data_IF_901167569736
#
_entry.id   IF_901167569736
#
_cell.length_a   1.000
_cell.length_b   1.000
_cell.length_c   1.000
_cell.angle_alpha   90.00
_cell.angle_beta   90.00
_cell.angle_gamma   90.00
#
_symmetry.space_group_name_H-M   'P 1'
#
loop_
_entity.id
_entity.type
_entity.pdbx_description
1 polymer ?
#
# COMPACT_ATOMS: atom_id res chain seq x y z
N UNK A 1 -5.18 -13.31 -20.42
CA UNK A 1 -5.67 -12.26 -20.01
C UNK A 1 -5.52 -12.74 -18.51
N UNK A 2 -4.88 -12.75 -17.58
CA UNK A 2 -4.82 -12.83 -16.59
C UNK A 2 -5.26 -11.02 -15.69
N UNK A 3 -6.56 -12.22 -14.60
CA UNK A 3 -7.16 -10.81 -13.91
C UNK A 3 -6.62 -10.48 -12.73
N UNK A 4 -5.34 -9.49 -13.57
CA UNK A 4 -4.56 -8.83 -11.95
C UNK A 4 -5.28 -8.04 -11.23
N UNK A 5 -5.26 -8.58 -10.04
CA UNK A 5 -5.61 -7.90 -9.12
C UNK A 5 -5.62 -6.07 -8.91
N UNK A 6 -6.30 -5.77 -9.47
CA UNK A 6 -5.98 -4.05 -9.01
C UNK A 6 -5.99 -3.77 -7.88
N UNK A 7 -4.74 -2.58 -7.23
CA UNK A 7 -4.83 -2.27 -6.13
C UNK A 7 -6.09 -1.77 -5.13
N UNK A 8 -7.27 -0.91 -5.94
CA UNK A 8 -8.36 -0.82 -5.93
C UNK A 8 -9.27 -1.81 -5.11
N UNK A 9 -8.64 -2.88 -6.02
CA UNK A 9 -9.83 -4.26 -5.72
C UNK A 9 -9.02 -4.97 -4.59
N UNK A 10 -7.35 -4.70 -4.16
CA UNK A 10 -6.99 -5.56 -3.13
C UNK A 10 -7.62 -4.43 -2.01
N UNK A 11 -7.07 -3.16 -1.48
CA UNK A 11 -7.30 -2.39 -0.88
C UNK A 11 -9.35 -2.37 -0.13
N UNK A 12 -10.15 -2.60 -1.35
CA UNK A 12 -11.60 -2.69 -1.26
C UNK A 12 -11.47 -4.34 -0.09
N UNK A 13 -10.84 -5.22 -0.48
CA UNK A 13 -11.15 -6.30 -0.12
C UNK A 13 -10.73 -6.30 1.05
N UNK A 14 -9.64 -5.60 1.50
CA UNK A 14 -8.72 -5.82 2.94
C UNK A 14 -9.87 -5.18 4.08
N UNK A 15 -10.96 -4.11 3.75
CA UNK A 15 -11.56 -3.42 4.42
C UNK A 15 -12.81 -4.51 5.03
N UNK A 16 -12.52 -5.84 4.33
CA UNK A 16 -13.83 -6.89 4.62
C UNK A 16 -13.71 -7.71 5.33
N UNK A 17 -12.26 -7.96 6.36
CA UNK A 17 -11.68 -8.60 7.09
C UNK A 17 -11.42 -7.47 8.22
N UNK A 18 -12.17 -6.53 8.15
CA UNK A 18 -11.35 -5.59 9.56
C UNK A 18 -12.52 -5.88 11.02
N UNK A 19 -13.34 -6.96 10.93
CA UNK A 19 -14.26 -6.93 12.11
C UNK A 19 -13.69 -8.61 12.87
N UNK A 20 -12.64 -9.40 12.18
CA UNK A 20 -12.90 -10.59 12.51
C UNK A 20 -11.70 -11.31 13.48
N UNK A 21 -11.09 -11.38 14.74
CA UNK A 21 -10.11 -12.08 15.66
C UNK A 21 -9.14 -11.64 15.35
N UNK A 22 -8.52 -11.29 16.57
CA UNK A 22 -7.15 -12.07 17.30
C UNK A 22 -7.34 -13.40 17.67
N UNK A 23 -7.07 -14.45 16.70
CA UNK A 23 -6.55 -15.79 16.86
C UNK A 23 -5.14 -16.39 16.13
N UNK A 24 -4.35 -17.04 17.06
CA UNK A 24 -3.07 -16.73 17.20
C UNK A 24 -2.36 -17.36 15.99
N UNK A 25 -0.88 -16.44 15.60
CA UNK A 25 0.08 -17.20 15.00
C UNK A 25 0.23 -18.46 16.21
N UNK A 26 -0.07 -19.66 15.46
CA UNK A 26 0.47 -21.19 15.85
C UNK A 26 0.54 -22.05 14.57
N UNK A 27 1.46 -21.55 13.86
CA UNK A 27 1.54 -23.17 13.33
C UNK A 27 2.86 -23.27 13.58
N UNK A 28 2.74 -24.07 14.42
CA UNK A 28 3.89 -25.43 14.81
C UNK A 28 3.05 -26.83 13.73
N UNK A 29 4.06 -27.09 13.59
CA UNK A 29 3.80 -28.62 12.73
C UNK A 29 2.96 -29.49 13.52
N UNK A 30 2.35 -30.10 12.91
CA UNK A 30 1.24 -31.30 13.07
C UNK A 30 1.89 -31.93 12.20
N UNK A 31 1.79 -33.38 12.28
CA UNK A 31 1.91 -34.63 12.15
C UNK A 31 1.17 -35.36 11.95
N UNK A 32 0.44 -35.92 11.45
CA UNK A 32 -0.75 -36.49 11.15
C UNK A 32 -0.83 -37.90 12.23
N UNK A 33 -1.95 -37.62 12.56
CA UNK A 33 -3.17 -39.18 13.38
C UNK A 33 -4.49 -39.22 13.46
N UNK A 34 -5.65 -39.54 12.89
CA UNK A 34 -6.49 -39.74 13.65
C UNK A 34 -7.93 -39.34 12.79
N UNK A 35 -8.61 -40.24 12.34
CA UNK A 35 -9.86 -40.59 11.95
C UNK A 35 -11.04 -39.80 12.20
N UNK A 36 -12.34 -39.51 11.93
CA UNK A 36 -13.45 -39.89 11.89
C UNK A 36 -14.21 -39.14 11.16
N UNK A 37 -15.35 -39.64 10.34
CA UNK A 37 -16.26 -39.57 9.75
C UNK A 37 -17.60 -38.19 9.51
N UNK A 38 -17.49 -37.97 7.68
CA UNK A 38 -18.75 -37.57 7.70
C UNK A 38 -19.11 -35.81 7.04
N UNK A 39 -19.41 -35.98 6.00
CA UNK A 39 -20.42 -34.57 5.58
C UNK A 39 -20.33 -34.57 3.85
N UNK A 40 -21.06 -34.75 3.34
CA UNK A 40 -20.77 -33.99 1.73
C UNK A 40 -21.48 -32.81 1.58
N UNK A 41 -20.28 -31.96 1.18
CA UNK A 41 -20.25 -30.90 0.80
C UNK A 41 -19.59 -30.30 -0.70
N UNK A 42 -20.31 -30.02 -1.72
CA UNK A 42 -19.73 -29.41 -2.78
C UNK A 42 -18.27 -28.40 -2.60
N UNK A 43 -17.62 -29.26 -2.96
CA UNK A 43 -15.88 -28.28 -3.00
C UNK A 43 -15.57 -27.95 -4.00
N UNK A 44 -16.11 -26.99 -4.52
CA UNK A 44 -15.76 -25.84 -5.11
C UNK A 44 -13.86 -25.58 -4.85
N UNK A 45 -13.24 -26.01 -5.80
CA UNK A 45 -12.00 -26.44 -5.69
C UNK A 45 -11.30 -25.10 -5.94
N UNK A 46 -11.05 -24.68 -5.06
CA UNK A 46 -9.83 -23.07 -5.00
C UNK A 46 -9.17 -24.29 -5.24
N UNK A 47 -8.54 -23.81 -6.09
CA UNK A 47 -6.33 -24.22 -5.90
C UNK A 47 -5.64 -22.81 -5.40
N UNK A 48 -5.77 -23.23 -4.05
CA UNK A 48 -4.99 -22.51 -3.54
C UNK A 48 -3.57 -23.00 -4.17
N UNK A 49 -3.25 -21.79 -4.41
CA UNK A 49 -2.16 -21.29 -5.03
C UNK A 49 -0.65 -22.21 -4.24
N UNK A 50 -0.22 -23.51 -4.02
CA UNK A 50 0.93 -23.64 -3.17
C UNK A 50 1.94 -22.96 -2.57
N UNK A 51 1.74 -21.90 -1.53
CA UNK A 51 3.31 -21.09 -1.48
C UNK A 51 4.54 -22.16 -1.56
N UNK A 52 5.17 -21.98 -2.59
CA UNK A 52 6.92 -22.52 -2.50
C UNK A 52 7.49 -22.36 -1.48
N UNK A 53 7.42 -23.39 -0.70
CA UNK A 53 8.42 -23.23 0.49
C UNK A 53 9.85 -22.20 0.10
N UNK A 54 10.07 -20.82 0.96
CA UNK A 54 11.00 -20.12 0.77
C UNK A 54 12.17 -20.47 1.14
N UNK A 55 13.81 -20.30 0.77
CA UNK A 55 14.68 -20.80 0.55
C UNK A 55 15.32 -20.23 2.20
N UNK A 56 16.15 -21.69 2.74
CA UNK A 56 16.85 -21.29 3.78
C UNK A 56 17.44 -19.36 3.98
N UNK A 57 17.37 -18.66 4.76
CA UNK A 57 18.07 -17.29 4.99
C UNK A 57 19.34 -17.58 5.16
N UNK A 58 19.91 -18.46 5.08
CA UNK A 58 21.85 -18.85 5.28
C UNK A 58 21.98 -18.93 3.87
N UNK A 59 21.25 -19.27 2.77
CA UNK A 59 21.74 -19.74 1.27
C UNK A 59 21.67 -18.23 1.04
N UNK A 60 20.75 -17.25 1.51
CA UNK A 60 21.05 -16.15 0.34
C UNK A 60 22.28 -15.48 0.38
N UNK A 61 22.57 -14.95 -0.78
CA UNK A 61 23.67 -14.61 -1.41
C UNK A 61 24.39 -13.56 -0.91
N UNK A 62 23.80 -12.52 0.23
CA UNK A 62 24.12 -11.65 0.69
C UNK A 62 24.25 -11.90 2.61
N UNK A 63 25.26 -11.31 3.03
CA UNK A 63 25.14 -11.36 4.48
C UNK A 63 24.89 -10.15 5.15
N UNK A 64 24.20 -8.65 4.54
CA UNK A 64 23.90 -7.68 4.98
C UNK A 64 22.83 -7.20 4.41
N UNK A 65 21.56 -6.43 5.36
CA UNK A 65 20.40 -6.09 4.54
C UNK A 65 20.69 -4.48 5.56
N UNK A 66 20.70 -3.19 4.05
CA UNK A 66 20.27 -2.07 4.76
C UNK A 66 18.72 -1.33 4.35
N UNK A 67 18.33 -1.30 5.66
CA UNK A 67 16.35 -0.69 5.25
C UNK A 67 16.73 0.70 5.02
N UNK A 68 16.26 1.49 4.31
CA UNK A 68 16.62 3.01 4.12
C UNK A 68 14.80 3.51 4.43
N UNK A 69 14.42 3.25 5.79
CA UNK A 69 12.87 3.77 5.76
C UNK A 69 12.51 5.76 5.54
N UNK A 70 12.21 6.01 4.55
CA UNK A 70 11.66 7.32 4.06
C UNK A 70 10.30 7.02 4.96
N UNK A 71 9.66 8.79 4.71
CA UNK A 71 8.93 9.20 5.09
C UNK A 71 7.76 10.15 4.17
N UNK A 72 6.21 9.99 4.59
CA UNK A 72 4.94 10.74 4.05
C UNK A 72 4.86 10.70 2.61
N UNK A 73 5.22 9.82 1.83
CA UNK A 73 4.93 9.91 0.54
C UNK A 73 3.95 8.38 0.14
N UNK A 74 3.33 8.25 -0.94
CA UNK A 74 2.37 7.44 -1.62
C UNK A 74 3.22 6.67 -2.62
N UNK A 75 3.09 5.60 -3.17
CA UNK A 75 3.35 5.12 -4.06
C UNK A 75 3.15 5.95 -5.24
N UNK A 76 1.83 6.52 -5.59
CA UNK A 76 1.69 6.80 -6.82
C UNK A 76 2.25 8.63 -6.89
N UNK A 77 2.69 9.29 -5.49
CA UNK A 77 3.21 10.58 -5.16
C UNK A 77 4.73 10.74 -5.87
N UNK A 78 5.43 9.48 -5.84
CA UNK A 78 6.30 9.33 -6.24
C UNK A 78 7.06 8.31 -7.83
N UNK A 79 6.17 7.69 -7.56
CA UNK A 79 5.90 6.54 -8.67
C UNK A 79 5.39 5.65 -9.48
N UNK A 80 4.04 6.77 -9.75
CA UNK A 80 2.90 6.96 -10.18
C UNK A 80 3.21 6.46 -11.80
N UNK A 81 4.88 6.83 -12.35
CA UNK A 81 4.75 7.13 -13.57
C UNK A 81 5.65 5.79 -14.06
N UNK A 82 5.97 5.42 -12.86
CA UNK A 82 6.75 3.92 -13.37
C UNK A 82 5.99 2.97 -14.35
N UNK A 83 6.72 3.02 -15.98
CA UNK A 83 6.38 1.99 -16.49
C UNK A 83 5.81 0.53 -15.64
N UNK A 84 4.62 -0.18 -16.16
CA UNK A 84 4.56 -1.36 -15.96
C UNK A 84 3.65 -1.90 -14.13
N UNK A 85 4.32 -0.58 -13.65
CA UNK A 85 3.67 -0.88 -12.35
C UNK A 85 2.25 -0.69 -12.41
N UNK A 86 1.69 -1.08 -10.97
CA UNK A 86 0.52 -0.77 -10.74
C UNK A 86 -0.14 0.69 -10.21
N UNK A 87 0.71 1.67 -10.61
CA UNK A 87 0.53 3.57 -10.37
C UNK A 87 -0.26 4.06 -11.24
N UNK A 88 -0.72 5.14 -10.68
CA UNK A 88 -1.48 5.92 -11.28
C UNK A 88 -1.72 7.32 -10.79
N UNK A 89 -0.50 8.24 -10.94
CA UNK A 89 -0.34 9.84 -10.59
C UNK A 89 -1.23 10.81 -11.51
N UNK A 90 -0.95 10.93 -12.77
CA UNK A 90 -1.54 11.95 -13.62
C UNK A 90 -2.96 11.34 -14.28
N UNK A 91 -3.60 12.70 -14.71
CA UNK A 91 -5.18 12.45 -15.19
C UNK A 91 -6.01 11.83 -14.34
N UNK A 92 -6.10 12.17 -12.51
CA UNK A 92 -6.86 12.23 -11.88
C UNK A 92 -7.77 12.99 -11.73
N UNK A 93 -9.09 12.91 -11.18
CA UNK A 93 -9.62 14.33 -10.03
C UNK A 93 -9.99 13.72 -8.94
N UNK A 94 -10.17 14.18 -7.81
CA UNK A 94 -10.89 14.47 -6.39
C UNK A 94 -11.89 15.43 -6.23
N UNK A 95 -12.53 15.22 -5.63
CA UNK A 95 -13.35 16.19 -5.09
C UNK A 95 -13.10 16.33 -3.78
N UNK A 96 -13.28 17.95 -3.56
CA UNK A 96 -12.78 18.55 -1.80
C UNK A 96 -14.41 18.34 -1.18
N UNK A 97 -14.07 18.36 0.28
CA UNK A 97 -14.98 18.89 0.81
C UNK A 97 -16.32 19.21 0.45
N UNK A 98 -16.36 20.48 -0.61
CA UNK A 98 -17.57 20.80 -1.65
C UNK A 98 -17.76 20.55 -2.22
N UNK A 99 -17.08 19.45 -2.99
CA UNK A 99 -17.50 18.81 -4.47
C UNK A 99 -16.87 19.61 -5.09
N UNK A 100 -16.34 20.03 -5.35
CA UNK A 100 -15.14 20.64 -6.45
C UNK A 100 -14.35 19.84 -6.65
N UNK A 101 -13.61 19.75 -8.05
CA UNK A 101 -13.09 18.60 -8.56
C UNK A 101 -12.11 19.59 -8.73
N UNK A 102 -10.59 19.11 -7.72
CA UNK A 102 -9.88 19.16 -8.37
C UNK A 102 -8.28 17.91 -9.38
N UNK A 103 -7.95 18.25 -9.91
CA UNK A 103 -6.90 17.27 -10.81
C UNK A 103 -5.54 17.53 -9.72
N UNK A 104 -5.15 15.81 -10.10
CA UNK A 104 -3.46 15.61 -9.65
C UNK A 104 -2.61 16.54 -10.29
N UNK A 105 -1.58 17.16 -9.95
CA UNK A 105 -1.15 17.58 -10.18
C UNK A 105 0.57 17.38 -10.21
N UNK A 106 1.67 18.25 -10.92
CA UNK A 106 3.31 18.38 -10.53
C UNK A 106 3.66 18.99 -9.50
N UNK A 107 4.44 18.49 -8.67
CA UNK A 107 5.49 19.30 -7.52
C UNK A 107 5.94 20.47 -8.11
N UNK A 108 6.85 19.73 -8.87
CA UNK A 108 8.04 20.33 -9.61
C UNK A 108 7.18 21.83 -10.16
N UNK A 109 7.99 22.99 -9.80
CA UNK A 109 9.66 23.02 -9.19
C UNK A 109 9.58 23.47 -7.82
N UNK A 110 8.33 23.35 -6.91
CA UNK A 110 8.17 23.56 -5.91
C UNK A 110 8.20 22.12 -4.51
N UNK A 111 8.94 21.71 -5.27
CA UNK A 111 9.09 20.25 -4.53
C UNK A 111 8.68 20.02 -3.41
N UNK A 112 8.58 20.66 -2.63
CA UNK A 112 8.64 20.85 -1.01
C UNK A 112 7.27 20.75 -0.62
N UNK A 113 6.37 22.00 -1.29
CA UNK A 113 5.19 22.29 -0.84
C UNK A 113 5.14 23.15 0.28
N UNK A 114 6.45 24.03 0.67
CA UNK A 114 6.41 24.39 2.04
C UNK A 114 5.40 25.47 2.45
N UNK A 115 4.19 26.21 1.75
CA UNK A 115 3.45 26.73 2.06
C UNK A 115 2.20 26.00 2.18
N UNK A 116 2.21 25.01 1.97
CA UNK A 116 0.78 23.38 2.07
C UNK A 116 1.18 23.20 3.42
N UNK A 117 0.23 22.68 3.46
CA UNK A 117 0.04 22.00 5.19
C UNK A 117 0.56 20.37 4.80
N UNK A 118 1.44 19.75 5.68
CA UNK A 118 1.65 18.11 5.79
C UNK A 118 0.35 17.24 5.61
N UNK A 119 0.35 16.60 4.12
CA UNK A 119 -0.96 15.69 4.44
C UNK A 119 -1.22 15.68 5.55
N UNK A 120 -2.74 15.21 6.08
CA UNK A 120 -2.57 14.53 7.29
C UNK A 120 -2.82 13.12 7.22
N UNK A 121 -2.03 12.52 7.88
CA UNK A 121 -2.02 11.39 8.10
C UNK A 121 -1.86 10.30 9.73
N UNK A 122 -3.07 11.56 10.43
CA UNK A 122 -3.23 10.42 11.30
C UNK A 122 -4.75 9.33 10.85
N UNK A 123 -4.58 8.60 12.09
CA UNK A 123 -6.05 7.15 11.66
C UNK A 123 -7.10 8.09 11.00
N UNK A 124 -7.83 8.80 11.92
CA UNK A 124 -8.97 9.58 11.39
C UNK A 124 -8.85 10.01 10.18
N UNK A 125 -8.00 10.84 9.73
CA UNK A 125 -7.51 11.96 8.50
C UNK A 125 -7.67 10.60 7.38
N UNK A 126 -6.70 9.57 7.54
CA UNK A 126 -6.72 8.22 6.30
C UNK A 126 -7.61 7.35 6.56
N UNK A 127 -8.35 7.42 7.13
CA UNK A 127 -10.27 6.84 7.38
C UNK A 127 -11.01 7.47 6.35
N UNK A 128 -11.22 8.59 6.74
CA UNK A 128 -11.81 9.64 5.77
C UNK A 128 -11.20 9.76 4.49
N UNK A 129 -9.89 9.67 3.79
CA UNK A 129 -9.08 9.71 2.65
C UNK A 129 -9.62 7.96 2.12
N UNK A 130 -9.89 7.13 2.55
CA UNK A 130 -10.21 5.65 2.17
C UNK A 130 -11.18 5.67 1.81
N UNK A 131 -12.36 5.97 2.92
CA UNK A 131 -13.74 6.13 2.65
C UNK A 131 -14.44 4.67 1.97
N UNK A 132 -13.73 4.46 2.91
CA UNK A 132 -14.44 2.64 2.59
C UNK A 132 -14.18 2.00 1.79
N UNK A 133 -13.09 1.95 1.19
CA UNK A 133 -12.44 1.40 0.07
C UNK A 133 -12.60 2.49 -1.24
N UNK A 134 -13.29 3.68 -1.73
CA UNK A 134 -13.58 4.47 -2.47
C UNK A 134 -12.73 5.07 -2.54
N UNK A 135 -11.61 5.23 -2.21
CA UNK A 135 -10.16 6.07 -2.24
C UNK A 135 -10.44 7.35 -3.10
N UNK A 136 -11.30 8.03 -2.37
CA UNK A 136 -11.64 9.32 -3.05
C UNK A 136 -11.75 10.57 -2.13
N UNK A 137 -11.07 10.19 -0.96
CA UNK A 137 -11.23 11.42 0.48
C UNK A 137 -10.54 12.11 0.63
N UNK A 138 -9.16 12.56 -0.49
CA UNK A 138 -8.03 12.56 -0.50
C UNK A 138 -8.05 14.25 0.51
N UNK A 139 -9.09 15.08 -0.22
CA UNK A 139 -9.26 16.42 -0.04
C UNK A 139 -10.77 16.80 0.61
N UNK A 140 -11.13 15.95 1.83
CA UNK A 140 -11.89 16.09 2.62
C UNK A 140 -11.50 16.34 4.19
N UNK A 141 -10.25 15.59 4.48
CA UNK A 141 -9.35 15.71 6.12
C UNK A 141 -8.92 17.31 5.71
N UNK A 142 -8.51 17.16 4.50
CA UNK A 142 -7.36 18.59 4.19
C UNK A 142 -7.57 19.97 4.55
N UNK A 143 -6.95 20.88 5.21
CA UNK A 143 -7.85 22.40 5.11
C UNK A 143 -8.27 23.02 3.85
N UNK A 144 -9.39 23.85 4.24
CA UNK A 144 -10.02 24.15 2.78
C UNK A 144 -8.77 24.47 1.92
N UNK A 145 -8.75 24.13 0.13
CA UNK A 145 -7.86 24.53 -0.52
C UNK A 145 -6.44 24.48 -0.82
N UNK A 146 -5.91 23.80 0.22
CA UNK A 146 -4.68 22.81 0.39
C UNK A 146 -4.72 21.91 -0.86
N UNK A 147 -3.87 21.87 -1.79
CA UNK A 147 -4.53 20.64 -2.60
C UNK A 147 -2.56 19.74 -2.62
N UNK A 148 -1.55 19.73 -1.22
CA UNK A 148 -0.90 18.72 -1.39
C UNK A 148 -1.47 17.32 -1.28
N UNK A 149 -1.94 16.73 -0.95
CA UNK A 149 -1.99 15.59 -1.43
C UNK A 149 -2.54 15.13 -2.59
N UNK A 150 -2.61 15.88 -4.04
CA UNK A 150 -2.93 15.48 -4.94
C UNK A 150 -1.14 15.89 -6.08
N UNK A 151 -0.40 15.95 -5.05
CA UNK A 151 0.81 16.83 -5.60
C UNK A 151 1.73 15.20 -6.24
N UNK A 152 2.30 15.10 -7.72
CA UNK A 152 3.36 13.99 -7.46
C UNK A 152 4.58 14.45 -8.08
N UNK A 153 5.49 13.80 -8.06
CA UNK A 153 6.83 13.95 -9.19
C UNK A 153 6.73 13.28 -10.30
N UNK A 154 7.69 13.27 -11.61
CA UNK A 154 8.00 12.68 -12.57
C UNK A 154 9.20 11.43 -12.37
N UNK A 155 9.62 11.09 -13.08
CA UNK A 155 10.87 10.55 -13.52
C UNK A 155 12.11 11.78 -13.29
N UNK A 156 11.80 12.90 -14.24
CA UNK A 156 12.89 14.23 -14.50
C UNK A 156 13.05 14.63 -12.49
N UNK A 157 12.03 14.48 -11.94
CA UNK A 157 11.83 15.10 -10.99
C UNK A 157 12.92 14.73 -9.61
N UNK A 158 13.00 13.36 -9.49
CA UNK A 158 13.59 12.56 -8.41
C UNK A 158 14.10 11.42 -9.50
N UNK A 159 15.86 12.08 -9.84
CA UNK A 159 16.74 11.46 -10.71
C UNK A 159 17.09 10.44 -9.80
N UNK A 160 17.52 10.50 -8.94
CA UNK A 160 18.27 9.56 -7.87
C UNK A 160 16.92 8.16 -7.53
N UNK A 161 16.18 8.15 -7.06
CA UNK A 161 14.77 7.33 -6.94
C UNK A 161 14.59 6.84 -8.29
N UNK A 162 14.26 7.49 -9.07
CA UNK A 162 14.34 6.99 -10.66
C UNK A 162 15.11 5.68 -11.42
N UNK A 163 15.97 6.31 -10.98
CA UNK A 163 17.32 5.58 -11.34
C UNK A 163 17.45 4.04 -10.62
N UNK A 164 16.95 4.31 -9.87
CA UNK A 164 16.87 3.40 -8.97
C UNK A 164 16.03 2.05 -8.91
N UNK A 165 14.54 2.93 -9.06
CA UNK A 165 13.10 2.47 -9.59
C UNK A 165 13.02 1.01 -10.88
N UNK A 166 13.98 1.90 -11.74
CA UNK A 166 14.00 1.58 -13.14
C UNK A 166 15.28 0.40 -12.84
N UNK A 167 16.05 0.28 -12.15
CA UNK A 167 17.48 -0.64 -12.35
C UNK A 167 17.73 -1.72 -11.47
N UNK A 168 16.52 -1.75 -10.63
CA UNK A 168 16.46 -2.96 -9.69
C UNK A 168 14.50 -3.44 -9.47
N UNK A 169 14.48 -3.97 -8.51
CA UNK A 169 13.18 -4.55 -8.74
C UNK A 169 12.13 -3.76 -7.66
N UNK A 170 11.51 -3.27 -7.79
CA UNK A 170 10.25 -2.34 -7.39
C UNK A 170 8.91 -2.93 -6.96
N UNK A 171 8.78 -2.89 -5.90
CA UNK A 171 7.35 -3.37 -5.35
C UNK A 171 6.45 -2.59 -5.65
N UNK A 172 5.58 -2.50 -5.90
CA UNK A 172 4.23 -1.86 -6.64
C UNK A 172 2.80 -2.46 -5.56
N UNK A 173 2.63 -3.33 -5.19
CA UNK A 173 1.57 -3.71 -4.21
C UNK A 173 2.33 -3.95 -2.88
N UNK A 174 3.47 -2.76 -2.36
CA UNK A 174 3.45 -2.65 -0.81
C UNK A 174 3.20 -1.68 0.14
N UNK A 175 2.18 -2.43 1.27
CA UNK A 175 1.41 -1.68 1.63
C UNK A 175 2.04 -1.07 3.28
N UNK A 176 1.44 0.21 3.89
CA UNK A 176 2.00 -0.23 5.40
C UNK A 176 0.68 -0.90 5.99
N UNK A 177 1.32 -1.78 6.86
CA UNK A 177 0.57 -2.39 7.36
C UNK A 177 -0.49 -1.80 8.87
N UNK A 178 -0.59 -0.36 8.99
CA UNK A 178 -1.82 0.03 9.28
C UNK A 178 -2.22 1.57 8.58
N UNK A 179 -3.06 1.60 8.49
CA UNK A 179 -3.94 2.76 7.76
C UNK A 179 -3.77 4.34 8.94
N UNK A 180 -2.18 4.96 9.18
CA UNK A 180 -1.95 5.78 10.00
C UNK A 180 -0.29 6.14 10.37
N UNK A 181 -0.15 7.18 10.96
CA UNK A 181 1.05 7.86 11.16
C UNK A 181 2.07 6.99 11.01
N UNK A 182 3.44 7.85 11.21
CA UNK A 182 4.99 7.13 11.21
C UNK A 182 5.02 6.05 12.24
N UNK A 183 4.53 6.59 13.56
CA UNK A 183 5.57 5.49 14.88
C UNK A 183 5.16 3.90 14.52
N UNK A 184 3.52 3.84 14.41
CA UNK A 184 2.85 2.35 14.60
C UNK A 184 3.40 1.72 13.38
N UNK A 185 3.75 2.41 11.86
CA UNK A 185 4.32 1.35 10.44
C UNK A 185 5.73 1.48 11.39
N UNK A 186 6.39 2.13 11.58
CA UNK A 186 7.71 1.64 11.84
C UNK A 186 7.99 0.63 12.63
N UNK A 187 7.10 0.59 14.21
CA UNK A 187 7.11 -0.62 14.64
C UNK A 187 6.84 -2.05 14.28
N UNK A 188 5.80 -1.90 13.47
CA UNK A 188 5.66 -3.16 11.96
C UNK A 188 6.99 -3.24 11.46
N UNK A 189 7.55 -2.34 10.82
CA UNK A 189 8.82 -2.83 10.08
C UNK A 189 9.78 -3.68 10.96
N UNK A 190 9.95 -3.17 12.11
CA UNK A 190 11.14 -3.53 12.95
C UNK A 190 10.69 -4.85 13.65
N UNK A 191 9.48 -4.75 14.11
CA UNK A 191 8.98 -5.69 15.29
C UNK A 191 7.75 -6.63 14.59
N UNK A 192 7.10 -6.43 13.62
CA UNK A 192 6.21 -7.17 13.18
C UNK A 192 4.91 -7.31 13.95
N UNK A 193 4.43 -6.29 14.77
CA UNK A 193 3.43 -6.06 15.50
C UNK A 193 3.23 -4.26 15.91
#
# INVERSE_FOLDING_TARGET
MDDDVTRRVFLAGAAALGVAGVTGLAACSSDDDGSASGGDGDKTTTTASQRQALPDPSDAPFDTVVVVMMENRSFDALLGWLPGADGKQAGLSYKDAEGKEHETWGLAPDWNGCSMQDPFHFSQAVAEQFNDGKIDGFLTSQPKGDLFPLGYYTDKDLPILAKLATSYTTFDNYFSSMLGPTWPNRFYQLCAT
#
